data_IF_309768880310
#
_entry.id   IF_309768880310
#
_cell.length_a   1.000
_cell.length_b   1.000
_cell.length_c   1.000
_cell.angle_alpha   90.00
_cell.angle_beta   90.00
_cell.angle_gamma   90.00
#
_symmetry.space_group_name_H-M   'P 1'
#
loop_
_entity.id
_entity.type
_entity.pdbx_description
1 polymer ?
#
# COMPACT_ATOMS: atom_id res chain seq x y z
N UNK A 1 -15.83 17.35 -3.47
CA UNK A 1 -15.50 16.99 -4.71
C UNK A 1 -14.47 15.57 -4.96
N UNK A 2 -14.70 14.25 -5.01
CA UNK A 2 -13.62 13.38 -5.18
C UNK A 2 -12.94 13.83 -6.55
N UNK A 3 -11.56 13.70 -6.45
CA UNK A 3 -10.67 13.80 -7.62
C UNK A 3 -9.46 13.28 -6.98
N UNK A 4 -9.72 12.19 -7.60
CA UNK A 4 -8.45 10.76 -8.47
C UNK A 4 -7.23 11.28 -8.75
N UNK A 5 -7.28 12.33 -9.09
CA UNK A 5 -6.11 13.30 -9.58
C UNK A 5 -5.46 14.16 -8.28
N UNK A 6 -6.30 14.77 -7.60
CA UNK A 6 -5.83 15.34 -6.43
C UNK A 6 -5.12 14.15 -5.79
N UNK A 7 -5.75 12.73 -5.64
CA UNK A 7 -4.61 12.15 -4.98
C UNK A 7 -3.10 11.56 -5.19
N UNK A 8 -3.45 11.15 -7.01
CA UNK A 8 -2.24 11.08 -7.74
C UNK A 8 -1.51 12.55 -6.80
N UNK A 9 -1.72 13.32 -7.59
CA UNK A 9 -0.61 14.67 -6.92
C UNK A 9 -0.21 14.43 -5.76
N UNK A 10 -1.44 14.56 -4.54
CA UNK A 10 -0.73 14.46 -3.34
C UNK A 10 0.30 13.50 -2.64
N UNK A 11 0.25 12.08 -3.65
CA UNK A 11 0.98 11.29 -3.34
C UNK A 11 2.40 11.66 -4.04
N UNK A 12 2.20 12.58 -5.21
CA UNK A 12 3.70 12.65 -5.63
C UNK A 12 4.62 14.13 -4.67
N UNK A 13 3.72 14.82 -4.47
CA UNK A 13 3.78 15.77 -3.58
C UNK A 13 4.91 15.22 -2.21
N UNK A 14 4.04 14.09 -2.01
CA UNK A 14 5.02 13.36 -0.44
C UNK A 14 6.09 12.73 -1.26
N UNK A 15 6.11 11.91 -1.78
CA UNK A 15 6.85 11.31 -2.41
C UNK A 15 8.37 12.37 -3.06
N UNK A 16 7.78 13.65 -3.45
CA UNK A 16 9.16 14.55 -3.79
C UNK A 16 9.63 15.15 -1.87
N UNK A 17 8.73 15.07 -0.87
CA UNK A 17 9.12 15.17 0.72
C UNK A 17 9.77 13.97 0.32
N UNK A 18 10.01 12.92 0.48
CA UNK A 18 10.64 11.85 1.05
C UNK A 18 12.12 11.83 1.10
N UNK A 19 13.31 11.18 1.70
CA UNK A 19 14.83 11.29 1.75
C UNK A 19 15.00 10.46 0.71
N UNK A 20 14.87 10.40 -0.30
CA UNK A 20 15.14 9.48 -1.30
C UNK A 20 16.49 9.32 -1.47
N UNK A 21 17.42 10.45 -1.29
CA UNK A 21 18.95 10.24 -0.99
C UNK A 21 19.09 9.83 0.14
N UNK A 22 18.56 9.31 0.91
CA UNK A 22 19.17 8.45 2.22
C UNK A 22 20.66 7.29 1.82
N UNK A 23 21.21 7.20 2.86
CA UNK A 23 22.57 6.45 2.66
C UNK A 23 21.71 4.88 2.83
N UNK A 24 20.58 4.94 4.13
CA UNK A 24 20.67 3.59 4.48
C UNK A 24 19.72 3.15 3.06
N UNK A 25 18.83 3.58 2.68
CA UNK A 25 17.33 3.10 2.02
C UNK A 25 17.37 4.22 0.54
N UNK A 26 17.97 4.35 0.12
CA UNK A 26 18.78 5.09 -1.47
C UNK A 26 16.99 4.58 -2.01
N UNK A 27 16.54 5.24 -3.17
CA UNK A 27 15.03 5.63 -3.78
C UNK A 27 14.35 5.70 -3.05
N UNK A 28 14.14 4.82 -1.83
CA UNK A 28 13.15 4.25 -1.07
C UNK A 28 12.03 5.61 -0.78
N UNK A 29 10.61 6.04 -1.01
CA UNK A 29 10.19 6.99 -0.77
C UNK A 29 8.86 6.52 0.27
N UNK A 30 8.50 5.33 0.19
CA UNK A 30 6.95 5.02 0.46
C UNK A 30 7.52 3.16 1.10
N UNK A 31 7.53 3.09 2.52
CA UNK A 31 6.95 1.43 3.25
C UNK A 31 5.13 1.04 3.04
N UNK A 32 4.92 0.47 2.22
CA UNK A 32 3.30 -0.21 2.30
C UNK A 32 3.78 -1.33 3.92
N UNK A 33 2.92 -1.08 4.45
CA UNK A 33 2.32 -2.28 5.56
C UNK A 33 1.23 -3.40 5.03
N UNK A 34 1.50 -4.85 5.05
CA UNK A 34 0.35 -5.36 5.31
C UNK A 34 -0.05 -6.08 6.37
N UNK A 35 -0.39 -5.10 7.20
CA UNK A 35 -0.47 -5.75 8.32
C UNK A 35 -1.68 -6.78 9.03
N UNK A 36 -2.35 -7.12 7.75
CA UNK A 36 -3.56 -8.17 8.02
C UNK A 36 -3.67 -9.17 6.59
N UNK A 37 -4.05 -9.98 6.76
CA UNK A 37 -5.01 -11.42 5.32
C UNK A 37 -6.06 -11.38 5.91
N UNK A 38 -6.81 -10.52 6.61
CA UNK A 38 -8.32 -10.59 7.02
C UNK A 38 -8.72 -9.60 5.78
N UNK A 39 -10.08 -9.39 5.11
CA UNK A 39 -10.89 -8.61 4.69
C UNK A 39 -12.25 -8.52 4.74
N UNK A 40 -13.24 -7.88 5.36
CA UNK A 40 -14.50 -8.10 5.25
C UNK A 40 -15.55 -7.66 3.37
N UNK A 41 -14.32 -7.45 2.95
CA UNK A 41 -14.92 -7.21 1.67
C UNK A 41 -14.69 -8.27 0.59
N UNK A 42 -15.17 -8.87 -0.62
CA UNK A 42 -15.05 -9.39 -1.88
C UNK A 42 -15.30 -9.06 -3.03
N UNK A 43 -14.90 -7.73 -3.47
CA UNK A 43 -14.74 -7.06 -4.19
C UNK A 43 -14.53 -7.41 -5.27
N UNK A 44 -15.13 -7.42 -6.78
CA UNK A 44 -15.38 -7.93 -8.18
C UNK A 44 -13.29 -7.80 -8.67
N UNK A 45 -12.42 -6.72 -8.60
CA UNK A 45 -11.31 -6.61 -8.98
C UNK A 45 -10.30 -6.95 -7.81
N UNK A 46 -10.47 -7.59 -6.92
CA UNK A 46 -9.90 -8.19 -6.05
C UNK A 46 -9.52 -9.59 -5.63
N UNK A 47 -8.55 -10.03 -5.87
CA UNK A 47 -8.22 -11.33 -5.66
C UNK A 47 -8.58 -12.47 -5.02
N UNK A 48 -9.36 -11.91 -3.35
CA UNK A 48 -10.14 -12.17 -2.80
C UNK A 48 -11.82 -12.41 -3.28
N UNK A 49 -12.04 -11.86 -4.67
CA UNK A 49 -13.31 -12.61 -5.42
C UNK A 49 -13.59 -13.64 -5.19
N UNK A 50 -12.56 -14.51 -5.06
CA UNK A 50 -12.53 -16.00 -5.84
C UNK A 50 -11.31 -16.64 -4.11
N UNK A 51 -12.15 -16.85 -3.41
CA UNK A 51 -11.55 -17.68 -2.44
C UNK A 51 -10.69 -18.89 -2.56
N UNK A 52 -10.74 -19.65 -3.80
CA UNK A 52 -9.89 -20.26 -4.11
C UNK A 52 -8.59 -19.59 -4.67
N UNK A 53 -8.72 -18.96 -5.59
CA UNK A 53 -7.38 -18.24 -6.09
C UNK A 53 -6.97 -17.30 -4.52
N UNK A 54 -7.36 -16.67 -3.62
CA UNK A 54 -7.12 -15.89 -2.35
C UNK A 54 -7.73 -16.02 -1.24
N UNK A 55 -7.74 -17.04 -0.71
CA UNK A 55 -8.56 -17.06 0.52
C UNK A 55 -8.13 -16.17 2.01
N UNK A 56 -9.84 -15.25 2.19
CA UNK A 56 -8.96 -14.76 3.71
C UNK A 56 -8.16 -15.50 5.19
N UNK A 57 -7.32 -15.34 5.62
CA UNK A 57 -7.22 -15.43 6.91
C UNK A 57 -6.81 -14.74 7.76
N UNK A 58 -6.39 -14.94 9.24
CA UNK A 58 -6.38 -14.53 10.85
C UNK A 58 -5.25 -14.06 10.80
N UNK A 59 -4.05 -13.86 9.81
CA UNK A 59 -3.08 -13.72 9.91
C UNK A 59 -3.07 -12.02 10.63
N UNK A 60 -2.24 -11.83 11.38
CA UNK A 60 -2.22 -10.30 11.35
C UNK A 60 -0.51 -10.04 11.95
N UNK A 61 -0.14 -8.76 11.75
CA UNK A 61 1.02 -8.38 12.50
C UNK A 61 1.11 -8.15 14.01
N UNK A 62 2.30 -8.93 14.42
CA UNK A 62 2.76 -8.93 15.53
C UNK A 62 2.70 -7.07 16.00
N UNK A 63 2.51 -7.04 17.38
CA UNK A 63 3.33 -5.42 17.56
C UNK A 63 4.79 -5.29 17.81
N UNK A 64 5.81 -6.54 17.95
CA UNK A 64 6.65 -6.54 18.18
C UNK A 64 7.56 -6.32 16.94
N UNK A 65 6.55 -6.87 15.70
CA UNK A 65 7.24 -6.37 14.25
C UNK A 65 7.08 -5.21 13.91
N UNK A 66 6.35 -4.54 14.47
CA UNK A 66 5.97 -2.61 14.14
C UNK A 66 7.27 -2.42 15.28
N UNK A 67 7.19 -2.84 16.13
CA UNK A 67 8.58 -2.04 17.22
C UNK A 67 9.77 -2.21 16.77
N UNK A 68 9.99 -3.88 16.18
CA UNK A 68 11.68 -3.44 15.81
C UNK A 68 11.25 -2.67 14.43
N UNK A 69 10.55 -3.07 13.34
CA UNK A 69 10.50 -1.45 12.22
C UNK A 69 10.87 -0.33 12.64
N UNK A 70 10.00 0.41 13.48
CA UNK A 70 10.19 1.76 14.44
C UNK A 70 11.81 2.08 14.79
N UNK A 71 12.24 0.78 15.05
CA UNK A 71 13.70 0.82 16.11
C UNK A 71 14.56 1.07 15.02
N UNK A 72 14.55 0.10 13.93
CA UNK A 72 14.97 -0.05 12.88
C UNK A 72 15.15 1.64 11.82
N UNK A 73 14.06 2.21 11.39
CA UNK A 73 14.09 3.69 11.08
C UNK A 73 14.51 4.58 11.61
N UNK A 74 14.57 4.54 12.94
CA UNK A 74 15.01 5.33 13.67
C UNK A 74 16.65 5.38 13.53
N UNK A 75 17.29 4.73 13.29
CA UNK A 75 18.94 3.87 13.21
C UNK A 75 19.17 4.50 11.63
N UNK A 76 18.04 4.53 10.63
CA UNK A 76 18.25 5.15 9.14
C UNK A 76 18.24 6.62 9.33
N UNK A 77 19.13 7.35 8.23
CA UNK A 77 19.08 8.82 8.14
C UNK A 77 17.52 8.93 7.30
N UNK A 78 16.68 8.25 6.41
CA UNK A 78 15.30 8.33 6.10
C UNK A 78 14.08 8.41 6.94
N UNK A 79 13.21 9.15 6.07
CA UNK A 79 11.80 10.03 6.15
C UNK A 79 11.31 9.65 4.90
N UNK A 80 9.98 9.22 5.15
CA UNK A 80 9.24 9.13 4.13
C UNK A 80 7.38 8.77 4.46
N UNK A 81 6.77 8.23 3.46
CA UNK A 81 5.41 7.87 3.46
C UNK A 81 5.56 6.23 4.49
N UNK A 82 4.52 6.02 5.37
CA UNK A 82 4.29 5.17 6.00
C UNK A 82 2.94 4.80 5.51
N UNK A 83 2.59 3.99 4.97
CA UNK A 83 1.44 3.49 3.96
C UNK A 83 1.07 2.35 4.46
N UNK A 84 -0.33 2.26 5.47
CA UNK A 84 -0.85 1.12 6.02
C UNK A 84 -2.04 0.69 5.12
N UNK A 85 -1.75 -0.19 4.34
CA UNK A 85 -2.87 -1.06 3.28
C UNK A 85 -1.94 -2.52 3.00
N UNK A 86 -2.69 -3.28 1.88
CA UNK A 86 -2.37 -4.21 1.63
C UNK A 86 -3.19 -5.01 1.10
N UNK A 87 -3.30 -6.34 1.43
CA UNK A 87 -3.73 -7.69 0.92
C UNK A 87 -5.08 -7.78 1.64
N UNK A 88 -5.16 -7.07 2.74
CA UNK A 88 -6.20 -7.03 3.58
C UNK A 88 -6.63 -6.26 3.72
N UNK A 89 -8.06 -6.05 4.63
CA UNK A 89 -8.59 -4.37 5.49
C UNK A 89 -8.07 -4.52 6.95
N UNK A 90 -7.00 -2.69 7.10
CA UNK A 90 -6.10 -2.64 7.81
C UNK A 90 -7.66 -2.48 9.48
N UNK A 91 -8.71 -2.31 8.83
CA UNK A 91 -10.00 -1.94 10.26
C UNK A 91 -9.98 -3.35 10.80
N UNK A 92 -9.57 -4.40 10.01
CA UNK A 92 -9.65 -5.69 10.64
C UNK A 92 -8.67 -6.28 11.91
N UNK A 93 -7.52 -5.54 12.08
CA UNK A 93 -6.84 -5.60 13.13
C UNK A 93 -7.52 -5.51 14.28
N UNK A 94 -7.11 -6.36 15.36
CA UNK A 94 -7.54 -5.65 16.42
C UNK A 94 -6.87 -4.86 16.99
N UNK A 95 -5.29 -4.53 17.31
CA UNK A 95 -4.55 -3.82 17.71
C UNK A 95 -4.32 -2.59 16.80
N UNK A 96 -5.03 -2.02 15.68
CA UNK A 96 -4.91 -1.01 14.69
C UNK A 96 -4.05 0.27 15.44
N UNK A 97 -4.92 0.83 16.08
CA UNK A 97 -4.76 1.97 17.12
C UNK A 97 -3.44 1.97 17.37
N UNK A 98 -2.68 0.89 18.32
CA UNK A 98 -1.46 0.56 19.18
C UNK A 98 -0.91 0.41 17.89
N UNK A 99 -0.91 -0.28 17.00
CA UNK A 99 0.16 0.04 15.49
C UNK A 99 0.46 1.80 15.19
N UNK A 100 -0.69 1.75 14.93
CA UNK A 100 -0.86 3.71 14.45
C UNK A 100 0.54 4.22 15.73
N UNK A 101 0.13 4.61 17.12
CA UNK A 101 0.73 4.95 18.82
C UNK A 101 2.03 4.13 17.88
N UNK A 102 2.77 3.15 18.00
CA UNK A 102 3.78 2.88 17.67
C UNK A 102 4.82 3.02 16.65
N UNK A 103 3.94 3.37 15.59
CA UNK A 103 4.58 4.29 13.84
C UNK A 103 4.71 5.01 14.39
N UNK A 104 4.23 5.88 15.44
CA UNK A 104 3.90 7.74 15.02
C UNK A 104 5.59 8.18 16.18
N UNK A 105 6.25 7.35 16.76
CA UNK A 105 7.28 7.53 17.09
C UNK A 105 8.46 7.18 16.52
N UNK A 106 8.51 7.25 15.42
CA UNK A 106 9.21 7.71 13.62
C UNK A 106 9.13 8.56 13.35
N UNK A 107 9.58 8.93 12.28
CA UNK A 107 9.80 10.47 11.73
C UNK A 107 9.20 10.19 10.39
N UNK A 108 7.92 9.72 10.37
CA UNK A 108 7.13 9.04 8.97
C UNK A 108 5.91 10.18 8.71
N UNK A 109 5.31 10.20 7.49
CA UNK A 109 4.12 10.09 7.32
C UNK A 109 2.96 9.14 7.52
N UNK A 110 2.28 8.85 8.24
CA UNK A 110 1.33 7.50 8.58
C UNK A 110 0.23 7.95 7.48
N UNK A 111 -0.10 7.10 6.69
CA UNK A 111 -1.98 7.03 5.64
C UNK A 111 -2.08 5.75 5.98
N UNK A 112 -3.49 5.74 6.40
CA UNK A 112 -4.14 4.26 6.32
C UNK A 112 -5.42 4.52 4.89
N UNK A 113 -5.54 3.37 4.01
CA UNK A 113 -6.06 3.16 3.14
C UNK A 113 -7.22 1.77 3.70
N UNK A 114 -8.67 2.24 3.77
CA UNK A 114 -9.29 1.33 4.15
C UNK A 114 -10.78 1.84 2.95
N UNK A 115 -11.44 0.30 2.78
CA UNK A 115 -13.11 0.75 2.46
C UNK A 115 -14.03 1.07 3.23
N UNK A 116 -13.57 1.40 4.40
CA UNK A 116 -14.28 2.35 5.32
C UNK A 116 -15.58 1.73 6.13
N UNK A 117 -15.81 0.65 5.87
CA UNK A 117 -16.76 -0.31 5.94
C UNK A 117 -16.95 -0.26 8.32
N UNK A 118 -15.65 -0.43 8.66
CA UNK A 118 -16.08 -0.73 10.03
C UNK A 118 -15.67 0.98 10.51
N UNK A 119 -15.65 1.89 10.10
CA UNK A 119 -15.65 3.25 10.41
C UNK A 119 -17.26 3.66 10.10
N UNK A 120 -17.98 2.81 9.60
CA UNK A 120 -19.29 3.63 9.40
C UNK A 120 -20.41 3.04 10.33
N UNK A 121 -19.69 1.44 10.47
CA UNK A 121 -20.55 0.79 11.65
C UNK A 121 -20.16 0.99 13.41
N UNK A 122 -19.07 1.72 13.18
CA UNK A 122 -18.25 2.27 14.70
C UNK A 122 -18.70 3.45 14.82
N UNK A 123 -18.70 3.63 16.16
CA UNK A 123 -18.71 5.24 16.44
C UNK A 123 -17.67 5.76 15.92
N UNK A 124 -18.06 7.28 15.12
CA UNK A 124 -17.01 8.09 14.94
C UNK A 124 -15.60 8.21 15.71
N UNK A 125 -15.68 7.78 17.48
CA UNK A 125 -14.85 8.30 18.12
C UNK A 125 -13.69 7.26 17.61
N UNK A 126 -13.87 6.21 17.34
CA UNK A 126 -12.76 5.14 16.93
C UNK A 126 -11.91 6.21 15.78
N UNK A 127 -12.36 6.90 15.04
CA UNK A 127 -11.52 7.49 13.76
C UNK A 127 -10.43 8.63 14.45
N UNK A 128 -11.30 9.20 15.13
CA UNK A 128 -10.86 10.05 16.39
C UNK A 128 -9.39 9.43 16.94
N UNK A 129 -9.96 8.55 17.40
CA UNK A 129 -8.94 7.67 18.23
C UNK A 129 -7.43 7.69 17.41
N UNK A 130 -7.50 7.16 16.04
CA UNK A 130 -6.43 6.91 15.15
C UNK A 130 -5.74 7.90 14.73
N UNK A 131 -6.24 9.46 14.85
CA UNK A 131 -5.51 10.39 14.43
C UNK A 131 -4.68 10.98 15.92
N UNK A 132 -5.73 10.78 16.93
CA UNK A 132 -4.70 11.15 18.32
C UNK A 132 -3.57 9.89 18.45
N UNK A 133 -3.48 8.45 17.91
CA UNK A 133 -2.50 7.94 17.99
C UNK A 133 -1.85 8.39 16.84
N UNK A 134 -1.86 9.81 16.54
CA UNK A 134 -0.52 9.66 15.48
C UNK A 134 -0.88 9.87 14.07
N UNK A 135 -1.74 9.52 13.73
CA UNK A 135 -2.50 8.85 11.78
C UNK A 135 -2.26 10.67 10.87
N UNK A 136 -1.94 10.62 10.28
CA UNK A 136 -1.80 11.97 9.73
C UNK A 136 -2.76 11.83 7.96
N UNK A 137 -3.21 11.06 7.46
CA UNK A 137 -4.11 10.83 6.77
C UNK A 137 -5.11 9.83 6.52
N UNK A 138 -6.05 9.56 6.36
CA UNK A 138 -7.22 8.59 6.08
C UNK A 138 -8.02 8.66 5.10
N UNK A 139 -7.52 7.49 4.31
CA UNK A 139 -8.13 7.49 2.64
C UNK A 139 -8.88 6.00 2.71
N UNK A 140 -10.31 6.71 2.10
CA UNK A 140 -11.06 5.74 2.30
C UNK A 140 -11.91 5.49 0.86
N UNK A 141 -11.64 4.22 0.29
CA UNK A 141 -12.18 3.56 -1.10
C UNK A 141 -13.64 3.18 -0.58
N UNK A 142 -14.38 3.73 -1.36
CA UNK A 142 -16.00 3.94 -1.50
C UNK A 142 -15.85 2.59 -3.19
N UNK A 143 -16.12 1.31 -2.74
CA UNK A 143 -16.54 0.61 -3.69
C UNK A 143 -18.08 0.32 -3.92
N UNK A 144 -18.63 0.93 -3.80
CA UNK A 144 -20.23 0.11 -3.41
C UNK A 144 -20.79 0.45 -4.78
N UNK A 145 -20.30 0.80 -5.44
CA UNK A 145 -21.06 0.96 -7.41
C UNK A 145 -22.01 1.68 -7.69
N UNK A 146 -21.76 3.09 -6.94
CA UNK A 146 -23.24 3.97 -7.32
C UNK A 146 -21.67 5.26 -7.71
N UNK A 147 -22.52 6.21 -8.45
CA UNK A 147 -21.84 7.42 -8.50
C UNK A 147 -22.27 8.43 -7.54
N UNK A 148 -23.36 8.44 -6.63
CA UNK A 148 -23.36 8.60 -5.81
C UNK A 148 -22.59 8.37 -4.23
N UNK A 149 -22.30 9.17 -3.15
CA UNK A 149 -22.19 8.70 -2.04
C UNK A 149 -23.74 8.60 -1.44
N UNK A 150 -23.47 7.08 -0.52
CA UNK A 150 -24.69 6.47 0.34
C UNK A 150 -24.89 7.63 1.35
N UNK A 151 -25.64 7.27 2.43
CA UNK A 151 -26.42 8.08 3.30
C UNK A 151 -24.61 8.08 4.62
N UNK A 152 -24.63 7.09 4.99
CA UNK A 152 -23.08 6.70 5.47
C UNK A 152 -21.95 7.56 5.18
N UNK A 153 -21.55 7.29 3.70
CA UNK A 153 -20.91 7.98 3.32
C UNK A 153 -20.61 9.49 3.43
N UNK A 154 -21.88 10.07 3.44
CA UNK A 154 -22.04 11.48 3.38
C UNK A 154 -21.80 12.00 5.06
N UNK A 155 -22.40 11.29 5.56
CA UNK A 155 -22.38 11.52 7.26
C UNK A 155 -20.96 11.60 7.90
N UNK A 156 -20.17 10.65 7.03
CA UNK A 156 -18.39 10.59 7.87
C UNK A 156 -18.10 11.58 7.12
N UNK A 157 -18.62 12.00 5.91
CA UNK A 157 -17.80 13.42 5.21
C UNK A 157 -17.96 14.33 6.22
N UNK A 158 -19.25 14.75 6.32
CA UNK A 158 -19.92 15.56 7.42
C UNK A 158 -19.06 15.61 8.66
N UNK A 159 -18.54 14.57 9.07
CA UNK A 159 -18.19 14.19 10.21
C UNK A 159 -16.81 14.77 9.99
N UNK A 160 -15.65 14.72 9.52
CA UNK A 160 -14.24 15.06 8.97
C UNK A 160 -13.95 15.55 8.18
N UNK A 161 -14.88 16.67 7.66
CA UNK A 161 -14.40 17.53 7.07
C UNK A 161 -13.68 18.60 7.55
N UNK A 162 -14.08 19.09 8.55
CA UNK A 162 -13.30 20.49 9.82
C UNK A 162 -12.70 19.77 10.47
N UNK A 163 -11.95 18.57 10.58
CA UNK A 163 -11.53 17.98 11.88
C UNK A 163 -10.06 17.13 11.53
N UNK A 164 -9.89 16.99 10.70
CA UNK A 164 -8.58 15.76 10.06
C UNK A 164 -8.69 15.73 8.93
N UNK A 165 -7.24 15.79 8.30
CA UNK A 165 -7.13 14.84 6.95
C UNK A 165 -7.24 13.64 6.61
N UNK A 166 -8.63 14.02 5.77
CA UNK A 166 -9.30 12.61 5.17
C UNK A 166 -9.63 13.29 3.36
N UNK A 167 -9.18 11.61 3.04
CA UNK A 167 -9.59 11.36 1.51
C UNK A 167 -10.59 10.43 1.49
N UNK A 168 -11.70 10.30 0.14
CA UNK A 168 -12.37 9.88 -0.16
C UNK A 168 -12.25 9.42 -1.25
N UNK A 169 -12.04 8.08 -1.99
CA UNK A 169 -11.71 7.90 -3.52
C UNK A 169 -13.14 6.45 -4.12
N UNK A 170 -13.53 7.73 -4.60
CA UNK A 170 -14.51 6.76 -5.40
C UNK A 170 -13.97 5.58 -6.59
N UNK A 171 -14.38 4.39 -6.34
CA UNK A 171 -13.77 3.35 -7.72
C UNK A 171 -14.74 2.42 -8.15
N UNK A 172 -15.95 3.02 -7.59
CA UNK A 172 -17.29 1.92 -8.82
C UNK A 172 -17.08 0.29 -8.64
N UNK A 173 -17.38 -0.47 -7.86
CA UNK A 173 -17.59 -1.42 -8.42
C UNK A 173 -18.81 -2.59 -8.50
N UNK A 174 -18.96 -1.89 -10.60
CA UNK A 174 -20.16 -2.88 -11.11
C UNK A 174 -20.12 -4.74 -10.91
N UNK A 175 -19.13 -5.10 -10.11
CA UNK A 175 -19.30 -6.16 -10.52
C UNK A 175 -18.48 -6.64 -11.51
N UNK A 176 -17.91 -6.01 -11.89
CA UNK A 176 -17.55 -6.70 -13.54
C UNK A 176 -15.35 -6.33 -13.55
N UNK A 177 -14.87 -7.18 -13.20
CA UNK A 177 -13.43 -6.82 -12.89
C UNK A 177 -12.97 -6.48 -13.94
N UNK A 178 -13.12 -6.75 -15.73
CA UNK A 178 -12.98 -6.47 -16.95
C UNK A 178 -12.88 -5.23 -16.89
N UNK A 179 -14.29 -4.40 -16.92
CA UNK A 179 -14.62 -3.18 -17.26
C UNK A 179 -13.86 -2.10 -16.10
N UNK A 180 -13.56 -3.15 -15.22
CA UNK A 180 -12.79 -1.74 -13.97
C UNK A 180 -11.54 -1.82 -14.22
N UNK A 181 -10.63 -2.82 -14.83
CA UNK A 181 -9.74 -3.13 -14.92
C UNK A 181 -9.14 -2.14 -16.89
N UNK A 182 -9.94 -2.59 -17.59
CA UNK A 182 -9.97 -1.70 -18.82
C UNK A 182 -10.51 -0.18 -18.87
N UNK A 183 -11.33 0.22 -18.35
CA UNK A 183 -12.03 1.88 -17.85
C UNK A 183 -11.66 2.23 -17.11
N UNK A 184 -11.75 1.73 -15.98
CA UNK A 184 -11.09 2.56 -14.79
C UNK A 184 -9.31 2.36 -14.38
N UNK A 185 -9.19 2.05 -15.44
CA UNK A 185 -7.38 2.18 -15.09
C UNK A 185 -6.97 0.99 -13.51
N UNK A 186 -7.74 0.11 -13.18
CA UNK A 186 -7.38 -0.83 -12.26
C UNK A 186 -6.01 -1.86 -13.03
N UNK A 187 -5.40 -2.22 -12.57
CA UNK A 187 -4.37 -2.92 -12.53
C UNK A 187 -4.60 -4.48 -12.33
N UNK A 188 -4.12 -5.69 -13.39
CA UNK A 188 -4.79 -7.06 -13.34
C UNK A 188 -4.00 -7.89 -12.07
N UNK A 189 -3.54 -6.78 -11.25
CA UNK A 189 -2.93 -7.42 -9.76
C UNK A 189 -1.58 -8.32 -9.53
N UNK A 190 -1.01 -8.35 -10.72
CA UNK A 190 0.30 -8.62 -11.21
C UNK A 190 0.06 -9.96 -12.29
N UNK A 191 -1.20 -10.47 -12.61
CA UNK A 191 -1.80 -11.40 -13.57
C UNK A 191 -2.91 -12.20 -12.68
N UNK A 192 -2.88 -11.87 -11.60
CA UNK A 192 -3.89 -12.90 -10.42
C UNK A 192 -5.05 -12.35 -11.29
N UNK A 193 -5.92 -11.66 -11.50
CA UNK A 193 -7.19 -11.46 -12.07
C UNK A 193 -7.19 -11.59 -13.35
N UNK A 194 -6.54 -12.17 -14.32
CA UNK A 194 -5.87 -12.52 -15.71
C UNK A 194 -5.56 -11.24 -16.09
N UNK A 195 -5.75 -11.29 -17.76
CA UNK A 195 -5.68 -10.20 -18.56
C UNK A 195 -3.86 -10.24 -19.39
N UNK A 196 -3.63 -9.42 -20.30
CA UNK A 196 -2.08 -9.39 -20.35
C UNK A 196 -1.47 -8.60 -19.62
N UNK A 197 0.33 -8.71 -19.57
CA UNK A 197 0.85 -8.28 -19.00
C UNK A 197 1.68 -7.16 -20.29
N UNK A 198 2.29 -6.57 -19.46
CA UNK A 198 2.68 -5.10 -20.63
C UNK A 198 4.37 -5.27 -20.65
N UNK A 199 5.48 -4.98 -21.30
CA UNK A 199 6.89 -5.06 -21.30
C UNK A 199 7.30 -3.56 -21.20
N UNK A 200 6.60 -2.42 -20.53
CA UNK A 200 6.98 -1.18 -20.28
C UNK A 200 8.28 -1.17 -18.79
N UNK A 201 9.19 -0.71 -18.91
CA UNK A 201 9.55 -0.57 -17.34
C UNK A 201 8.64 -0.33 -16.28
N UNK A 202 9.07 -0.79 -15.19
CA UNK A 202 8.57 -0.80 -13.94
C UNK A 202 9.57 -0.18 -13.13
N UNK A 203 8.93 0.91 -12.17
CA UNK A 203 10.17 1.59 -11.34
C UNK A 203 8.82 1.53 -9.70
N UNK A 204 8.42 0.91 -9.55
CA UNK A 204 7.94 0.56 -8.20
C UNK A 204 8.66 0.30 -6.98
N UNK A 205 9.70 -0.85 -7.30
CA UNK A 205 10.58 -1.62 -6.57
C UNK A 205 11.58 -0.42 -6.22
N UNK A 206 11.63 0.58 -6.98
CA UNK A 206 12.82 1.24 -6.62
C UNK A 206 12.60 2.46 -5.73
N UNK A 207 11.49 2.80 -5.79
CA UNK A 207 10.67 4.01 -4.48
C UNK A 207 10.13 3.54 -3.60
N UNK A 208 9.59 1.98 -3.81
CA UNK A 208 9.01 1.47 -2.68
C UNK A 208 8.67 -0.15 -2.42
N UNK A 209 8.43 -0.46 -0.96
CA UNK A 209 8.29 -1.66 -0.56
C UNK A 209 7.09 -2.31 0.36
N UNK A 210 7.05 -3.53 0.81
CA UNK A 210 5.63 -3.72 0.99
C UNK A 210 6.33 -4.51 1.98
N UNK A 211 6.48 -4.00 3.82
CA UNK A 211 6.30 -5.59 4.87
C UNK A 211 5.58 -6.13 4.84
N UNK A 212 5.69 -7.35 4.84
CA UNK A 212 4.17 -8.13 5.06
C UNK A 212 4.10 -8.26 6.76
N UNK A 213 2.74 -9.09 6.88
CA UNK A 213 2.47 -8.98 7.75
C UNK A 213 3.46 -10.37 8.98
N UNK A 214 4.43 -10.74 8.61
CA UNK A 214 5.23 -11.83 9.52
C UNK A 214 6.82 -11.20 9.22
N UNK A 215 6.75 -9.75 8.84
CA UNK A 215 8.23 -9.23 8.29
C UNK A 215 8.88 -9.26 7.27
N UNK A 216 7.76 -10.33 6.22
CA UNK A 216 8.52 -10.54 5.30
C UNK A 216 8.60 -9.54 4.53
N UNK A 217 9.64 -8.96 3.19
CA UNK A 217 9.94 -7.93 2.57
C UNK A 217 9.33 -8.60 1.19
N UNK A 218 8.39 -8.41 0.49
CA UNK A 218 7.49 -8.59 -0.53
C UNK A 218 8.16 -7.52 -2.24
N UNK A 219 8.07 -7.96 -3.22
CA UNK A 219 8.37 -7.29 -4.29
C UNK A 219 7.49 -6.12 -4.76
N UNK A 220 6.34 -6.03 -4.34
CA UNK A 220 5.55 -4.97 -4.42
C UNK A 220 3.69 -5.75 -4.22
N UNK A 221 3.03 -4.25 -4.07
CA UNK A 221 2.00 -4.43 -3.82
C UNK A 221 0.68 -5.54 -4.63
N UNK A 222 0.91 -5.39 -5.79
CA UNK A 222 0.56 -6.56 -6.95
C UNK A 222 1.17 -7.96 -6.48
N UNK A 223 2.62 -8.67 -6.33
CA UNK A 223 2.66 -9.77 -5.85
C UNK A 223 1.82 -10.30 -4.21
N UNK A 224 0.58 -10.48 -5.22
CA UNK A 224 -0.34 -11.20 -4.43
C UNK A 224 -0.08 -13.17 -3.32
N UNK A 225 0.30 -13.75 -4.50
CA UNK A 225 1.19 -15.14 -4.46
C UNK A 225 2.75 -14.98 -3.93
N UNK A 226 3.08 -13.79 -3.46
CA UNK A 226 4.19 -13.73 -3.08
C UNK A 226 5.86 -14.40 -4.18
N UNK A 227 5.29 -15.05 -5.34
CA UNK A 227 5.57 -15.34 -6.32
C UNK A 227 7.35 -15.26 -6.96
N UNK A 228 7.03 -13.77 -6.55
CA UNK A 228 9.08 -13.22 -6.74
C UNK A 228 9.96 -14.24 -5.43
N UNK A 229 9.23 -14.96 -4.83
CA UNK A 229 9.92 -15.50 -3.85
C UNK A 229 10.46 -14.28 -2.52
N UNK A 230 11.13 -14.55 -1.25
CA UNK A 230 11.36 -14.16 -0.72
C UNK A 230 12.80 -12.67 -0.86
N UNK A 231 12.64 -11.51 -0.58
CA UNK A 231 13.43 -10.76 -0.79
C UNK A 231 14.02 -10.28 0.79
N UNK A 232 13.97 -11.25 1.65
CA UNK A 232 14.07 -10.50 2.80
C UNK A 232 13.02 -10.61 4.25
N UNK A 233 13.50 -10.87 5.08
CA UNK A 233 13.06 -10.15 6.32
C UNK A 233 13.52 -9.33 7.56
N UNK A 234 12.17 -8.38 7.96
CA UNK A 234 12.94 -7.43 8.67
C UNK A 234 13.97 -7.59 9.84
N UNK A 235 12.88 -8.97 10.41
CA UNK A 235 13.27 -9.07 11.56
C UNK A 235 14.19 -10.26 11.82
N UNK A 236 15.06 -10.70 10.58
CA UNK A 236 16.06 -11.78 10.82
C UNK A 236 17.46 -10.81 10.32
N UNK A 237 17.23 -10.16 9.11
CA UNK A 237 18.06 -9.05 8.53
C UNK A 237 17.91 -7.88 8.71
N UNK A 238 17.20 -7.23 9.04
CA UNK A 238 16.63 -5.54 8.88
C UNK A 238 15.79 -5.19 7.45
N UNK A 239 15.64 -4.20 7.39
CA UNK A 239 14.90 -3.28 6.41
C UNK A 239 16.42 -2.98 5.48
N UNK A 240 17.06 -2.77 6.14
CA UNK A 240 18.39 -2.04 5.17
C UNK A 240 19.16 -3.03 3.86
N UNK A 241 19.12 -4.16 4.87
CA UNK A 241 19.52 -5.70 4.28
C UNK A 241 18.35 -6.25 3.21
N UNK A 242 16.97 -5.91 3.22
CA UNK A 242 16.61 -6.33 2.69
C UNK A 242 16.42 -5.66 1.54
N UNK A 243 16.60 -4.21 1.51
CA UNK A 243 16.41 -3.34 0.80
C UNK A 243 17.66 -3.37 -0.45
N UNK A 244 18.54 -3.64 0.23
CA UNK A 244 19.99 -3.57 -0.58
C UNK A 244 20.14 -4.89 -1.03
N UNK A 245 19.15 -5.57 -0.35
CA UNK A 245 19.82 -7.34 -1.33
C UNK A 245 19.82 -7.37 -2.79
N UNK A 246 21.05 -8.20 -3.14
CA UNK A 246 21.39 -8.28 -4.28
C UNK A 246 20.45 -8.64 -5.01
N UNK A 247 19.62 -9.75 -4.64
CA UNK A 247 17.73 -10.27 -5.59
C UNK A 247 17.03 -9.00 -5.97
N UNK A 248 17.22 -8.15 -5.11
CA UNK A 248 15.75 -6.92 -5.19
C UNK A 248 16.86 -6.10 -6.14
N UNK A 249 18.29 -5.75 -6.10
CA UNK A 249 19.15 -5.38 -7.19
C UNK A 249 19.19 -5.42 -8.34
N UNK A 250 18.84 -7.08 -8.77
CA UNK A 250 18.95 -7.52 -10.10
C UNK A 250 17.57 -7.40 -10.38
N UNK A 251 16.35 -7.41 -9.70
CA UNK A 251 15.06 -7.55 -10.20
C UNK A 251 14.59 -5.83 -10.80
N UNK A 252 15.48 -4.80 -9.97
CA UNK A 252 15.16 -3.25 -10.30
C UNK A 252 16.02 -2.98 -11.65
N UNK A 253 17.64 -3.98 -11.95
CA UNK A 253 17.87 -3.52 -13.32
C UNK A 253 17.57 -4.30 -14.55
N UNK A 254 16.57 -5.53 -14.34
CA UNK A 254 15.45 -6.29 -15.37
C UNK A 254 14.43 -5.00 -15.34
N UNK A 255 13.69 -4.74 -14.34
CA UNK A 255 12.49 -3.96 -14.29
C UNK A 255 12.64 -2.43 -15.10
N UNK A 256 13.97 -1.77 -15.29
CA UNK A 256 14.39 -0.45 -15.58
C UNK A 256 14.23 -0.60 -17.10
N UNK A 257 15.08 -1.72 -17.53
CA UNK A 257 14.35 -1.99 -18.55
C UNK A 257 13.86 -2.70 -19.70
N UNK A 258 12.79 -2.71 -18.88
CA UNK A 258 11.16 -3.33 -19.29
C UNK A 258 11.69 -4.91 -19.17
N UNK A 259 12.55 -5.76 -18.77
CA UNK A 259 12.16 -6.84 -18.61
C UNK A 259 11.83 -7.59 -17.51
N UNK A 260 10.62 -8.00 -17.83
CA UNK A 260 9.36 -8.28 -16.81
C UNK A 260 9.29 -9.90 -16.64
N UNK A 261 10.58 -10.18 -15.32
CA UNK A 261 10.13 -12.25 -15.62
C UNK A 261 8.98 -12.28 -14.05
N UNK A 262 9.08 -13.58 -14.05
CA UNK A 262 8.38 -14.22 -13.12
C UNK A 262 6.92 -13.39 -13.04
N UNK A 263 6.63 -13.38 -11.93
CA UNK A 263 4.75 -12.25 -11.38
C UNK A 263 5.29 -11.31 -12.47
N UNK A 264 6.17 -10.65 -12.73
CA UNK A 264 5.47 -9.35 -13.18
C UNK A 264 5.51 -9.62 -14.41
N UNK A 265 6.04 -10.90 -15.61
CA UNK A 265 5.50 -11.09 -16.86
C UNK A 265 3.82 -10.70 -17.47
N UNK A 266 3.31 -11.27 -16.44
CA UNK A 266 1.81 -11.41 -16.73
C UNK A 266 1.15 -9.91 -15.92
N UNK A 267 2.19 -9.04 -15.43
CA UNK A 267 1.55 -7.79 -14.74
C UNK A 267 1.30 -6.77 -15.85
N UNK A 268 -0.19 -5.88 -15.70
CA UNK A 268 -0.82 -4.85 -16.43
C UNK A 268 -0.30 -3.30 -15.92
N UNK A 269 0.52 -2.91 -14.86
CA UNK A 269 0.79 -2.15 -14.02
C UNK A 269 1.99 -1.38 -14.84
N UNK A 270 1.10 -0.08 -15.14
CA UNK A 270 2.26 0.93 -15.86
C UNK A 270 2.67 1.83 -14.69
N UNK A 271 4.11 0.90 -14.72
CA UNK A 271 5.11 1.17 -13.32
C UNK A 271 5.64 2.47 -12.89
N UNK A 272 5.82 3.15 -14.37
CA UNK A 272 6.42 4.80 -14.81
C UNK A 272 6.09 5.78 -14.18
N UNK A 273 4.52 5.82 -13.70
CA UNK A 273 3.96 7.23 -12.67
C UNK A 273 4.11 7.70 -11.96
N UNK A 274 5.44 7.08 -11.06
CA UNK A 274 6.00 7.63 -9.93
C UNK A 274 7.40 7.13 -9.92
N UNK A 275 8.64 7.56 -9.43
CA UNK A 275 9.88 7.07 -8.85
C UNK A 275 10.94 7.40 -10.05
N UNK A 276 11.01 8.09 -10.94
CA UNK A 276 11.94 7.94 -12.25
C UNK A 276 13.60 8.52 -11.03
N UNK A 277 13.00 9.67 -10.44
CA UNK A 277 13.80 10.16 -9.48
C UNK A 277 14.65 8.84 -8.46
N UNK A 278 14.05 8.06 -8.43
CA UNK A 278 13.76 6.84 -6.98
C UNK A 278 15.09 6.12 -8.44
N UNK A 279 15.10 5.70 -10.05
CA UNK A 279 15.80 5.37 -10.40
C UNK A 279 16.99 5.84 -10.55
N UNK A 280 17.24 7.15 -10.62
CA UNK A 280 18.51 8.00 -10.87
C UNK A 280 19.05 7.87 -9.94
N UNK A 281 18.67 7.81 -8.48
CA UNK A 281 19.41 7.61 -7.39
C UNK A 281 19.74 5.99 -7.59
N UNK A 282 19.55 5.23 -7.85
CA UNK A 282 19.89 3.86 -8.32
C UNK A 282 21.26 3.93 -9.23
N UNK A 283 21.33 4.72 -10.18
CA UNK A 283 22.45 4.96 -11.38
C UNK A 283 22.14 3.76 -11.85
N UNK A 284 20.89 3.40 -12.65
CA UNK A 284 20.31 2.08 -13.47
C UNK A 284 20.11 2.29 -14.73
#
# INVERSE_FOLDING_TARGET
MFNVEGHIDSRKARHGSANIHSRDLPGLATIELNITELCNRTCSFCPRHDPEVYPNSKDFMELDTVRSLVDQLKNTDWYGDLHITGFGEPHTHPKLKEIVAILSKADVYIEITTNGDKLIDSNIDYSLDLFEAGLNLLTVDCYDGDEQFNERQIKMIDTFQDIHDYRLRNHYDDGNAQVLIEQYGFNNRGGTMGGKGISNPCYLPFYKTMVDWNGNITLCCNDWHRQAGNMGNILQQGLKDCWNSEKLIWIRKQLAQGNRGGVCANCSIKGTKFGKESVEVWQM
#
